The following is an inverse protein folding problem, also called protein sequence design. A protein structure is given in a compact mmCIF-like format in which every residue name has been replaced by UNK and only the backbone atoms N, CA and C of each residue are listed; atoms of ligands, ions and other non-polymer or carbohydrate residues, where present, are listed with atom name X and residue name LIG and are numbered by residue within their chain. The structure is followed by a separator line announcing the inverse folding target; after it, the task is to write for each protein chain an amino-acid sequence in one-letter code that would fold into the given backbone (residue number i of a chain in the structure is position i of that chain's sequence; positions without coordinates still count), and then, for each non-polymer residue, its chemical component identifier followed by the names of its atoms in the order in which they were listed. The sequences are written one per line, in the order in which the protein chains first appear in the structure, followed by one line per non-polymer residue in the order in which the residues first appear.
data_IF_644284012723
#
_entry.id   IF_644284012723
#
_cell.length_a   1.000
_cell.length_b   1.000
_cell.length_c   1.000
_cell.angle_alpha   90.00
_cell.angle_beta   90.00
_cell.angle_gamma   90.00
#
_symmetry.space_group_name_H-M   'P 1'
#
loop_
_entity.id
_entity.type
_entity.pdbx_description
1 polymer ?
#
# COMPACT_ATOMS: atom_id res chain seq x y z
N UNK A 1 -16.11 8.14 19.03
CA UNK A 1 -17.22 7.92 18.04
C UNK A 1 -18.20 8.63 17.57
N UNK A 2 -17.26 9.68 16.73
CA UNK A 2 -18.79 10.21 15.79
C UNK A 2 -17.81 10.67 14.39
N UNK A 3 -16.64 10.64 14.21
CA UNK A 3 -15.79 11.16 12.95
C UNK A 3 -15.63 9.70 12.25
N UNK A 4 -15.81 8.24 12.45
CA UNK A 4 -15.10 7.70 11.86
C UNK A 4 -16.03 7.08 10.83
N UNK A 5 -17.39 7.87 10.23
CA UNK A 5 -18.39 7.23 9.27
C UNK A 5 -17.96 7.78 7.86
N UNK A 6 -17.26 9.07 8.30
CA UNK A 6 -16.44 10.22 6.73
C UNK A 6 -15.58 9.92 6.13
N UNK A 7 -15.08 8.87 6.58
CA UNK A 7 -13.27 8.70 5.55
C UNK A 7 -13.94 6.96 5.04
N UNK A 8 -14.82 6.43 5.84
CA UNK A 8 -15.22 4.95 4.87
C UNK A 8 -16.39 4.82 3.96
N UNK A 9 -16.32 6.43 3.55
CA UNK A 9 -17.04 6.04 2.13
C UNK A 9 -16.29 6.93 0.97
N UNK A 10 -14.91 6.65 1.06
CA UNK A 10 -14.21 6.42 0.15
C UNK A 10 -13.36 5.56 -0.41
N UNK A 11 -13.98 4.30 -0.31
CA UNK A 11 -13.81 3.22 -0.34
C UNK A 11 -14.65 2.73 -1.02
N UNK A 12 -14.82 2.77 -2.24
CA UNK A 12 -15.63 1.82 -3.26
C UNK A 12 -15.18 0.41 -3.18
N UNK A 13 -16.47 -0.26 -2.96
CA UNK A 13 -16.84 -1.83 -3.25
C UNK A 13 -16.55 -1.98 -4.57
N UNK A 14 -15.48 -3.82 -4.72
CA UNK A 14 -15.68 -4.00 -6.11
C UNK A 14 -17.25 -3.55 -7.08
N UNK A 15 -17.24 -2.99 -8.01
CA UNK A 15 -18.53 -2.35 -8.58
C UNK A 15 -18.88 -0.99 -8.92
N UNK A 16 -18.07 0.00 -8.28
CA UNK A 16 -18.49 1.46 -8.67
C UNK A 16 -17.40 1.94 -9.47
N UNK A 17 -16.47 1.27 -10.53
CA UNK A 17 -15.80 2.47 -11.34
C UNK A 17 -16.23 1.71 -12.53
N UNK A 18 -17.01 3.07 -13.57
CA UNK A 18 -17.14 2.42 -14.81
C UNK A 18 -16.76 2.10 -15.88
N UNK A 19 -15.24 3.00 -15.63
CA UNK A 19 -14.86 2.83 -16.61
C UNK A 19 -13.10 3.37 -16.60
N UNK A 20 -12.60 2.50 -17.45
CA UNK A 20 -10.51 2.56 -17.12
C UNK A 20 -10.07 4.19 -16.46
N UNK A 21 -10.58 4.93 -17.21
CA UNK A 21 -10.25 6.63 -16.44
C UNK A 21 -10.29 7.01 -14.99
N UNK A 22 -11.21 6.60 -15.00
CA UNK A 22 -12.12 6.81 -13.14
C UNK A 22 -10.81 6.41 -12.17
N UNK A 23 -10.19 4.42 -12.65
CA UNK A 23 -9.10 4.02 -11.96
C UNK A 23 -8.23 4.49 -12.18
N UNK A 24 -7.49 4.94 -13.18
CA UNK A 24 -6.59 5.48 -13.67
C UNK A 24 -6.23 6.73 -12.66
N UNK A 25 -6.99 7.62 -12.62
CA UNK A 25 -6.98 8.78 -12.25
C UNK A 25 -6.91 8.62 -10.65
N UNK A 26 -8.14 7.37 -10.01
CA UNK A 26 -7.17 7.24 -8.34
C UNK A 26 -6.11 6.81 -7.92
N UNK A 27 -5.56 6.32 -9.22
CA UNK A 27 -4.70 4.92 -9.08
C UNK A 27 -3.29 6.29 -9.05
N UNK A 28 -2.99 7.63 -9.68
CA UNK A 28 -2.47 8.24 -10.07
C UNK A 28 -2.56 9.41 -8.98
N UNK A 29 -3.73 9.85 -8.50
CA UNK A 29 -4.29 10.55 -6.88
C UNK A 29 -3.13 9.56 -6.03
N UNK A 30 -3.44 8.08 -5.83
CA UNK A 30 -3.20 7.74 -4.62
C UNK A 30 -1.76 7.49 -4.33
N UNK A 31 -0.99 7.81 -5.67
CA UNK A 31 0.54 7.41 -6.16
C UNK A 31 1.21 9.32 -5.30
N UNK A 32 0.35 10.01 -5.58
CA UNK A 32 1.18 11.12 -4.97
C UNK A 32 0.47 11.88 -3.73
N UNK A 33 -0.17 10.70 -3.08
CA UNK A 33 -0.53 10.78 -1.20
C UNK A 33 0.43 10.03 -0.55
N UNK A 34 1.59 9.45 -1.03
CA UNK A 34 2.68 8.39 -0.12
C UNK A 34 3.85 9.96 0.44
N UNK A 35 4.12 9.72 1.48
CA UNK A 35 3.37 8.89 2.56
C UNK A 35 2.31 9.32 3.16
N UNK A 36 0.83 8.20 3.12
CA UNK A 36 -0.51 8.76 3.71
C UNK A 36 -0.04 9.31 5.45
N UNK A 37 -0.34 10.67 5.31
CA UNK A 37 -0.27 11.44 6.99
C UNK A 37 -1.53 10.75 7.61
N UNK A 38 -1.95 10.03 8.72
CA UNK A 38 -3.00 10.32 9.16
C UNK A 38 -3.10 11.02 10.33
N UNK A 39 -3.93 12.36 10.26
CA UNK A 39 -4.11 12.86 11.10
C UNK A 39 -5.02 12.40 12.06
N UNK A 40 -4.36 12.17 13.45
CA UNK A 40 -5.47 12.05 14.42
C UNK A 40 -5.18 12.77 15.35
N UNK A 41 -6.24 13.53 15.96
CA UNK A 41 -6.01 14.57 17.35
C UNK A 41 -4.77 14.21 18.57
N UNK A 42 -3.65 13.03 18.21
CA UNK A 42 -2.98 12.76 19.37
C UNK A 42 -1.45 12.33 18.73
N UNK A 43 -1.75 11.61 17.45
CA UNK A 43 -0.06 10.99 16.95
C UNK A 43 -0.27 10.90 15.66
N UNK A 44 0.93 11.55 15.03
CA UNK A 44 1.63 11.01 13.74
C UNK A 44 1.60 9.57 13.68
N UNK A 45 0.62 8.76 12.67
CA UNK A 45 1.49 7.40 12.68
C UNK A 45 1.59 7.28 11.04
N UNK A 46 3.36 6.49 10.53
CA UNK A 46 3.32 6.17 9.59
C UNK A 46 3.07 4.80 9.20
N UNK A 47 2.76 4.27 8.04
CA UNK A 47 2.63 3.17 7.28
C UNK A 47 3.23 3.18 6.28
N UNK A 48 4.24 2.12 6.12
CA UNK A 48 5.64 1.53 5.13
C UNK A 48 5.31 0.92 3.88
N UNK A 49 5.68 1.19 3.09
CA UNK A 49 5.60 0.80 1.90
C UNK A 49 5.51 -0.66 1.32
N UNK A 50 4.25 -0.64 0.98
CA UNK A 50 4.04 -2.34 0.70
C UNK A 50 2.98 -2.81 1.76
N UNK A 51 3.19 -2.28 3.05
CA UNK A 51 2.30 -2.79 3.96
C UNK A 51 0.69 -2.78 3.34
N UNK A 52 0.40 -3.76 4.26
CA UNK A 52 -1.56 -4.43 4.10
C UNK A 52 -2.43 -4.12 5.83
N UNK A 53 -3.16 -3.03 5.68
CA UNK A 53 -4.06 -3.02 6.45
C UNK A 53 -5.45 -4.10 6.36
N UNK A 54 -5.84 -4.79 7.55
CA UNK A 54 -6.95 -5.71 7.54
C UNK A 54 -7.82 -4.53 7.08
N UNK A 55 -8.68 -5.09 6.86
CA UNK A 55 -10.30 -4.50 6.62
C UNK A 55 -10.96 -3.83 8.52
N UNK A 56 -11.67 -3.27 8.52
CA UNK A 56 -11.48 -2.69 10.02
C UNK A 56 -10.85 -2.58 10.54
N UNK A 57 -9.40 -2.70 10.56
CA UNK A 57 -8.35 -2.18 11.73
C UNK A 57 -8.20 -0.68 12.04
N UNK A 58 -7.72 -0.97 13.15
CA UNK A 58 -7.76 0.98 13.56
C UNK A 58 -6.24 0.85 14.01
N UNK A 59 -5.49 1.35 13.09
CA UNK A 59 -3.78 1.85 13.30
C UNK A 59 -3.73 2.98 14.13
N UNK A 60 -2.79 2.16 15.52
CA UNK A 60 -2.96 3.12 16.50
C UNK A 60 -0.97 3.54 16.75
N UNK A 61 0.31 2.81 15.83
CA UNK A 61 1.61 2.63 15.85
C UNK A 61 1.64 2.61 14.55
N UNK A 62 3.24 2.67 14.15
CA UNK A 62 3.56 2.89 12.95
C UNK A 62 3.51 1.20 12.32
N UNK A 63 3.71 1.31 11.34
CA UNK A 63 3.39 -0.33 11.06
C UNK A 63 4.47 0.11 9.98
N UNK A 64 5.41 -1.20 9.60
CA UNK A 64 6.54 -1.17 9.01
C UNK A 64 6.43 -1.99 7.67
N UNK A 65 6.69 -1.51 6.65
CA UNK A 65 7.06 -2.00 5.24
C UNK A 65 6.88 -3.24 5.11
N UNK A 66 6.04 -3.72 4.12
CA UNK A 66 5.80 -4.92 3.58
C UNK A 66 5.05 -5.91 4.60
N UNK A 67 4.62 -4.88 5.70
CA UNK A 67 3.80 -5.87 6.84
C UNK A 67 2.44 -5.82 7.04
N UNK A 68 2.14 -7.09 7.35
CA UNK A 68 0.15 -6.99 7.66
C UNK A 68 0.05 -6.88 8.97
N UNK A 69 -0.67 -5.52 8.91
CA UNK A 69 -1.48 -6.02 9.97
C UNK A 69 -2.87 -5.72 10.26
N UNK A 70 -3.58 -6.31 11.24
CA UNK A 70 -4.80 -6.32 11.43
C UNK A 70 -5.45 -6.31 12.92
N UNK A 71 -6.60 -6.05 13.01
CA UNK A 71 -7.39 -5.75 14.54
C UNK A 71 -7.82 -4.40 14.86
N UNK A 72 -8.42 -4.00 16.26
CA UNK A 72 -8.79 -2.92 17.22
C UNK A 72 -8.26 -3.22 18.31
N UNK A 73 -7.06 -2.60 18.91
CA UNK A 73 -6.11 -1.46 17.70
C UNK A 73 -5.07 -2.50 16.67
N UNK A 74 -4.66 -2.31 15.66
CA UNK A 74 -4.09 -3.19 14.64
C UNK A 74 -2.42 -3.33 15.21
N UNK A 75 -2.63 -5.18 14.84
CA UNK A 75 -1.07 -5.15 15.43
C UNK A 75 -0.86 -5.73 13.85
N UNK A 76 0.84 -5.83 13.94
CA UNK A 76 1.69 -6.37 13.06
C UNK A 76 1.47 -7.92 12.75
N UNK A 77 0.84 -8.65 12.11
CA UNK A 77 0.93 -10.19 12.07
C UNK A 77 1.66 -11.00 11.63
N UNK A 78 2.74 -10.65 10.02
CA UNK A 78 3.97 -11.19 9.78
C UNK A 78 4.46 -10.17 8.47
N UNK A 79 5.12 -10.57 7.57
CA UNK A 79 5.63 -10.25 6.77
C UNK A 79 4.54 -10.59 5.53
N UNK A 80 4.35 -9.68 3.92
CA UNK A 80 4.09 -10.17 3.13
C UNK A 80 5.25 -11.44 2.27
N UNK A 81 6.22 -11.15 2.33
CA UNK A 81 7.25 -11.86 1.38
C UNK A 81 8.28 -12.32 3.01
N UNK A 82 9.42 -12.70 2.59
CA UNK A 82 10.46 -13.23 3.30
C UNK A 82 11.77 -11.79 3.18
N UNK A 83 12.00 -11.48 4.71
CA UNK A 83 12.74 -10.23 4.72
C UNK A 83 13.37 -10.23 3.92
N UNK A 84 14.72 -11.09 3.28
CA UNK A 84 15.24 -10.28 2.13
C UNK A 84 14.61 -10.12 0.53
N UNK A 85 13.60 -10.77 0.51
CA UNK A 85 12.75 -10.18 -0.78
C UNK A 85 12.50 -9.05 -0.32
N UNK A 86 11.82 -8.38 0.78
CA UNK A 86 11.34 -6.90 1.29
C UNK A 86 12.34 -6.33 1.34
N UNK A 87 13.68 -6.39 1.85
CA UNK A 87 15.00 -5.82 1.83
C UNK A 87 15.01 -5.64 0.12
N UNK A 88 14.93 -6.33 -0.84
CA UNK A 88 15.49 -6.09 -2.41
C UNK A 88 14.22 -5.37 -2.58
N UNK A 89 12.77 -5.82 -2.55
CA UNK A 89 12.12 -4.96 -3.21
C UNK A 89 12.09 -3.19 -2.59
N UNK A 90 12.57 -3.20 -1.80
CA UNK A 90 13.00 -1.42 -1.02
C UNK A 90 13.97 -1.22 -1.66
N UNK A 91 14.82 -1.82 -2.01
CA UNK A 91 16.07 -1.05 -3.07
C UNK A 91 16.10 -0.68 -4.04
N UNK A 92 15.06 -2.02 -4.81
CA UNK A 92 14.84 -1.93 -5.99
C UNK A 92 13.93 -0.37 -6.23
N UNK A 93 13.14 -0.15 -5.09
CA UNK A 93 11.48 0.75 -5.33
C UNK A 93 10.98 0.63 -6.87
N UNK A 94 10.38 -0.10 -7.02
CA UNK A 94 9.89 0.10 -8.28
C UNK A 94 8.51 0.62 -8.75
N UNK A 95 8.19 1.35 -7.51
CA UNK A 95 7.00 2.04 -7.68
C UNK A 95 7.43 3.76 -7.72
N UNK A 96 8.72 4.04 -7.94
CA UNK A 96 9.57 4.94 -8.21
C UNK A 96 9.72 5.06 -9.81
N UNK A 97 9.28 4.05 -9.94
CA UNK A 97 9.91 3.94 -11.68
C UNK A 97 9.02 4.19 -12.95
N UNK A 98 9.49 5.06 -13.73
CA UNK A 98 8.61 6.22 -14.68
C UNK A 98 7.26 4.94 -15.35
N UNK A 99 6.26 5.60 -16.13
CA UNK A 99 5.42 5.13 -16.20
C UNK A 99 5.63 4.04 -17.98
N UNK A 100 6.80 4.44 -18.65
CA UNK A 100 6.71 3.96 -19.31
C UNK A 100 8.19 2.49 -19.23
N UNK A 101 8.89 2.83 -18.54
CA UNK A 101 9.23 1.18 -17.43
C UNK A 101 8.41 0.57 -16.93
N UNK A 102 7.28 1.15 -16.52
CA UNK A 102 6.41 -0.11 -15.44
C UNK A 102 5.51 -0.49 -16.57
N UNK A 103 5.07 0.31 -17.13
CA UNK A 103 4.30 -1.04 -18.83
C UNK A 103 4.92 -2.15 -19.35
N UNK A 104 6.64 -1.75 -19.73
CA UNK A 104 7.24 -2.45 -20.49
C UNK A 104 7.82 -3.37 -19.52
N UNK A 105 7.92 -3.42 -18.64
CA UNK A 105 8.18 -4.71 -17.23
C UNK A 105 6.80 -5.14 -16.16
N UNK A 106 5.95 -4.78 -16.64
CA UNK A 106 4.64 -5.01 -15.89
C UNK A 106 4.27 -6.27 -15.18
N UNK A 107 5.10 -7.47 -16.39
CA UNK A 107 4.75 -8.62 -16.54
C UNK A 107 5.77 -9.63 -15.76
N UNK A 108 6.66 -8.88 -15.14
CA UNK A 108 8.06 -8.91 -14.10
C UNK A 108 7.40 -9.30 -13.18
N UNK A 109 6.20 -8.39 -12.13
CA UNK A 109 5.98 -7.62 -11.52
C UNK A 109 5.35 -9.23 -10.80
N UNK A 110 4.95 -9.89 -11.53
CA UNK A 110 3.40 -10.77 -11.34
C UNK A 110 4.11 -12.33 -10.38
N UNK A 111 5.80 -12.67 -10.73
CA UNK A 111 6.68 -13.01 -9.93
C UNK A 111 7.56 -12.63 -9.18
N UNK A 112 7.24 -12.64 -8.19
CA UNK A 112 8.12 -11.50 -7.02
C UNK A 112 9.26 -12.17 -7.01
N UNK A 113 9.47 -13.66 -6.77
CA UNK A 113 10.80 -13.76 -6.11
C UNK A 113 11.80 -13.61 -7.70
N UNK A 114 11.17 -14.32 -9.13
CA UNK A 114 11.73 -14.00 -10.09
C UNK A 114 12.25 -12.36 -10.47
N UNK A 115 11.34 -11.96 -10.11
CA UNK A 115 11.68 -10.39 -9.97
C UNK A 115 12.63 -9.83 -9.03
N UNK A 116 12.90 -10.21 -8.00
CA UNK A 116 13.84 -9.63 -7.40
C UNK A 116 15.08 -10.30 -7.38
N UNK A 117 15.33 -11.56 -7.96
CA UNK A 117 16.20 -12.44 -8.86
C UNK A 117 16.49 -11.54 -9.94
N UNK A 118 15.88 -10.70 -10.79
CA UNK A 118 16.19 -10.24 -11.65
C UNK A 118 16.79 -8.66 -11.54
N UNK A 119 16.44 -7.74 -10.81
CA UNK A 119 16.84 -6.30 -9.89
C UNK A 119 17.18 -6.51 -8.54
N UNK A 120 17.12 -7.30 -8.30
CA UNK A 120 17.63 -7.13 -6.56
C UNK A 120 19.12 -7.21 -6.32
#
# INVERSE_FOLDING_TARGET
MVHLVSLMNQTPGQGQYRDMEQYVSFIAKWRNASPVEVESETHEVSVGTGAVIGSGAEVTHDVPPYTIAVGVPARPTRLRFDEDVVAALLRIAWWDWDRATLEARFDDLLDVEGFVRMYG
#
